data_IF_867538743744
#
_entry.id   IF_867538743744
#
_cell.length_a   1.000
_cell.length_b   1.000
_cell.length_c   1.000
_cell.angle_alpha   90.00
_cell.angle_beta   90.00
_cell.angle_gamma   90.00
#
_symmetry.space_group_name_H-M   'P 1'
#
loop_
_entity.id
_entity.type
_entity.pdbx_description
1 polymer ?
#
# COMPACT_ATOMS: atom_id res chain seq x y z
N UNK A 1 9.76 1.88 24.62
CA UNK A 1 8.27 0.67 24.94
C UNK A 1 6.99 1.52 23.95
N UNK A 2 6.88 1.03 22.82
CA UNK A 2 5.74 1.57 22.69
C UNK A 2 4.81 1.98 23.33
N UNK A 3 4.36 2.97 23.61
CA UNK A 3 3.03 3.59 24.96
C UNK A 3 1.63 3.54 24.10
N UNK A 4 1.11 2.34 24.82
CA UNK A 4 -0.22 1.62 23.86
C UNK A 4 -0.97 3.00 24.22
N UNK A 5 -1.30 4.07 25.34
CA UNK A 5 -1.82 4.68 25.19
C UNK A 5 -1.54 6.19 24.40
N UNK A 6 -0.59 6.64 23.69
CA UNK A 6 0.09 7.15 22.82
C UNK A 6 -0.79 6.72 21.30
N UNK A 7 -0.48 5.22 21.22
CA UNK A 7 -1.46 4.77 19.87
C UNK A 7 -2.65 4.54 20.11
N UNK A 8 -3.49 4.72 20.84
CA UNK A 8 -5.39 4.63 20.98
C UNK A 8 -5.69 6.10 21.09
N UNK A 9 -4.54 7.09 21.75
CA UNK A 9 -4.77 8.68 21.57
C UNK A 9 -4.87 8.73 19.97
N UNK A 10 -3.64 7.94 19.26
CA UNK A 10 -3.63 8.79 17.82
C UNK A 10 -5.24 8.28 16.92
N UNK A 11 -5.28 7.06 17.06
CA UNK A 11 -6.79 6.25 16.94
C UNK A 11 -7.81 7.49 17.00
N UNK A 12 -7.99 8.03 17.98
CA UNK A 12 -9.02 8.83 18.02
C UNK A 12 -8.85 10.24 17.79
N UNK A 13 -7.40 10.67 17.60
CA UNK A 13 -7.44 12.03 16.90
C UNK A 13 -7.84 11.73 15.02
N UNK A 14 -7.43 10.23 14.74
CA UNK A 14 -8.35 10.44 13.22
C UNK A 14 -9.40 10.09 13.49
N UNK A 15 -10.12 9.44 14.08
CA UNK A 15 -11.55 9.29 14.06
C UNK A 15 -12.51 10.70 14.47
N UNK A 16 -11.81 11.42 15.10
CA UNK A 16 -12.45 13.06 15.58
C UNK A 16 -12.11 13.20 14.34
N UNK A 17 -10.84 13.29 13.52
CA UNK A 17 -10.34 14.29 12.34
C UNK A 17 -11.25 14.30 11.02
N UNK A 18 -11.84 12.69 11.23
CA UNK A 18 -12.21 12.22 9.65
C UNK A 18 -13.99 12.61 9.35
N UNK A 19 -14.64 13.26 10.60
CA UNK A 19 -15.93 13.86 10.60
C UNK A 19 -15.76 15.18 10.26
N UNK A 20 -14.81 15.72 10.60
CA UNK A 20 -14.75 17.35 9.81
C UNK A 20 -14.07 17.33 8.87
N UNK A 21 -13.36 16.39 8.13
CA UNK A 21 -13.29 16.80 6.25
C UNK A 21 -14.24 16.02 5.73
N UNK A 22 -14.91 15.08 6.12
CA UNK A 22 -16.37 14.96 5.53
C UNK A 22 -17.47 16.25 5.49
N UNK A 23 -17.83 16.44 6.58
CA UNK A 23 -18.11 17.91 6.59
C UNK A 23 -17.69 18.84 5.71
N UNK A 24 -15.68 19.29 5.89
CA UNK A 24 -15.68 19.94 4.70
C UNK A 24 -15.81 19.92 3.59
N UNK A 25 -15.78 18.75 3.19
CA UNK A 25 -15.72 18.40 1.78
C UNK A 25 -17.23 18.53 1.18
N UNK A 26 -18.53 17.79 2.09
CA UNK A 26 -19.49 18.44 1.54
C UNK A 26 -20.35 20.24 1.48
N UNK A 27 -19.86 20.50 2.39
CA UNK A 27 -19.76 22.33 2.06
C UNK A 27 -19.27 22.47 0.91
N UNK A 28 -17.87 21.91 0.34
CA UNK A 28 -17.07 22.27 -0.76
C UNK A 28 -17.47 21.39 -2.11
N UNK A 29 -18.42 20.74 -1.43
CA UNK A 29 -18.62 19.95 -3.12
C UNK A 29 -17.47 18.83 -3.45
N UNK A 30 -16.80 18.21 -2.57
CA UNK A 30 -15.75 17.89 -2.74
C UNK A 30 -16.00 16.20 -3.01
N UNK A 31 -16.35 15.83 -3.86
CA UNK A 31 -17.21 13.86 -4.30
C UNK A 31 -16.17 13.71 -5.46
N UNK A 32 -15.90 12.14 -4.85
CA UNK A 32 -15.44 11.52 -5.98
C UNK A 32 -16.23 11.51 -7.54
N UNK A 33 -15.67 11.70 -8.35
CA UNK A 33 -16.63 11.65 -9.69
C UNK A 33 -17.13 10.34 -9.84
N UNK A 34 -18.68 10.09 -10.29
CA UNK A 34 -19.20 8.97 -10.87
C UNK A 34 -18.59 8.94 -12.71
N UNK A 35 -18.02 7.51 -12.15
CA UNK A 35 -17.44 7.11 -13.86
C UNK A 35 -18.20 5.44 -13.69
N UNK A 36 -18.31 5.45 -14.81
CA UNK A 36 -19.00 3.68 -15.18
C UNK A 36 -18.00 2.27 -14.61
N UNK A 37 -16.89 2.65 -14.40
CA UNK A 37 -15.80 1.45 -14.15
C UNK A 37 -15.69 1.69 -12.34
N UNK A 38 -16.63 2.28 -11.79
CA UNK A 38 -17.08 2.63 -10.18
C UNK A 38 -17.69 2.00 -9.72
N UNK A 39 -16.97 1.01 -8.87
CA UNK A 39 -18.53 0.28 -8.12
C UNK A 39 -19.13 0.90 -6.97
N UNK A 40 -19.05 2.17 -6.56
CA UNK A 40 -19.82 3.00 -6.35
C UNK A 40 -20.82 3.63 -6.44
N UNK A 41 -22.39 4.10 -5.59
CA UNK A 41 -23.03 5.00 -6.10
C UNK A 41 -23.40 5.91 -5.17
N UNK A 42 -23.16 7.03 -5.32
CA UNK A 42 -23.44 8.25 -4.46
C UNK A 42 -22.45 9.39 -4.51
N UNK A 43 -22.38 10.12 -3.62
CA UNK A 43 -21.92 11.81 -3.67
C UNK A 43 -20.79 11.26 -2.22
N UNK A 44 -19.66 10.51 -2.69
CA UNK A 44 -18.78 10.41 -1.15
C UNK A 44 -17.63 11.28 -1.37
N UNK A 45 -17.15 11.93 -0.16
CA UNK A 45 -15.87 12.69 -0.05
C UNK A 45 -14.29 11.84 -0.46
N UNK A 46 -13.51 11.82 -0.98
CA UNK A 46 -12.42 11.27 -1.30
C UNK A 46 -11.35 12.22 -0.92
N UNK A 47 -11.02 12.84 0.26
CA UNK A 47 -10.11 13.22 1.20
C UNK A 47 -10.00 12.28 2.29
N UNK A 48 -10.12 11.35 2.39
CA UNK A 48 -9.85 10.50 3.47
C UNK A 48 -8.22 10.58 3.65
N UNK A 49 -7.59 10.40 2.78
CA UNK A 49 -6.15 10.47 3.24
C UNK A 49 -5.70 11.84 3.87
N UNK A 50 -6.10 12.70 3.84
CA UNK A 50 -5.78 13.72 4.58
C UNK A 50 -5.75 13.73 6.03
N UNK A 51 -6.87 13.12 6.50
CA UNK A 51 -7.08 12.61 8.01
C UNK A 51 -5.87 11.82 8.65
N UNK A 52 -5.40 10.96 7.69
CA UNK A 52 -4.62 9.68 8.26
C UNK A 52 -3.46 10.41 7.62
N UNK A 53 -2.97 11.43 7.44
CA UNK A 53 -1.50 11.63 6.76
C UNK A 53 -1.26 13.08 8.01
N UNK A 54 -2.23 13.48 8.37
CA UNK A 54 -2.02 15.01 9.18
C UNK A 54 -2.23 14.56 10.55
N UNK A 55 -3.16 13.23 11.30
CA UNK A 55 -3.19 12.68 12.36
C UNK A 55 -1.56 12.28 12.60
N UNK A 56 -1.18 11.30 11.18
CA UNK A 56 0.22 10.48 11.34
C UNK A 56 1.41 11.18 11.61
N UNK A 57 1.36 12.39 10.98
CA UNK A 57 2.33 13.42 10.98
C UNK A 57 2.35 14.68 12.96
N UNK A 58 1.36 14.91 12.85
CA UNK A 58 1.16 15.14 14.33
C UNK A 58 2.06 14.79 15.55
N UNK A 59 1.16 13.17 14.93
CA UNK A 59 1.75 12.24 16.11
C UNK A 59 2.94 11.49 15.91
N UNK A 60 3.67 11.48 15.01
CA UNK A 60 5.23 11.12 14.48
C UNK A 60 6.44 12.56 15.04
N UNK A 61 5.82 14.02 14.86
CA UNK A 61 6.37 14.78 15.27
C UNK A 61 6.40 14.68 17.00
N UNK A 62 5.43 14.51 17.44
CA UNK A 62 4.80 14.23 19.03
C UNK A 62 6.32 13.34 19.98
N UNK A 63 6.25 12.35 18.75
CA UNK A 63 6.54 11.19 19.42
C UNK A 63 8.37 11.36 19.52
N UNK A 64 8.62 11.56 18.45
CA UNK A 64 10.20 11.99 18.86
C UNK A 64 10.70 13.52 19.31
N UNK A 65 9.99 14.46 19.61
CA UNK A 65 9.91 15.61 20.44
C UNK A 65 10.01 15.00 22.13
N UNK A 66 8.97 13.82 22.00
CA UNK A 66 8.75 13.83 23.93
C UNK A 66 9.42 12.03 24.16
N UNK A 67 10.11 11.17 23.25
CA UNK A 67 10.14 10.15 23.27
C UNK A 67 11.32 9.25 22.98
N UNK A 68 11.97 10.53 21.78
CA UNK A 68 13.14 9.88 21.29
C UNK A 68 14.18 11.03 21.10
N UNK A 69 15.48 10.44 20.71
CA UNK A 69 17.08 11.69 20.70
C UNK A 69 16.05 12.31 19.26
N UNK A 70 16.59 13.56 18.89
CA UNK A 70 16.79 14.51 17.96
C UNK A 70 17.45 13.72 16.43
N UNK A 71 18.78 12.96 17.03
CA UNK A 71 18.71 12.34 16.10
C UNK A 71 18.24 10.95 14.76
N UNK A 72 17.44 10.60 15.74
CA UNK A 72 16.24 9.43 15.08
C UNK A 72 15.80 10.18 14.27
N UNK A 73 15.03 11.04 14.07
CA UNK A 73 14.51 12.21 13.97
C UNK A 73 14.80 13.11 12.31
N UNK A 74 16.58 13.01 12.41
CA UNK A 74 16.89 14.11 10.91
C UNK A 74 16.96 12.58 10.29
N UNK A 75 16.98 10.88 10.84
CA UNK A 75 17.41 10.28 10.15
C UNK A 75 16.29 9.68 9.36
N UNK A 76 15.17 9.74 9.81
CA UNK A 76 13.70 9.41 9.31
C UNK A 76 13.09 10.73 8.38
N UNK A 77 13.28 11.75 8.56
CA UNK A 77 13.05 13.49 8.18
C UNK A 77 13.03 13.19 6.03
N UNK A 78 13.93 12.58 5.67
CA UNK A 78 13.88 12.41 4.19
C UNK A 78 12.78 11.57 3.78
N UNK A 79 11.80 10.50 4.81
CA UNK A 79 11.24 9.69 4.38
C UNK A 79 9.45 10.78 4.29
N UNK A 80 9.41 11.27 5.26
CA UNK A 80 8.07 12.09 6.11
C UNK A 80 8.46 13.42 4.74
N UNK A 81 9.46 13.95 4.60
CA UNK A 81 9.28 14.77 3.75
C UNK A 81 9.38 14.62 1.92
N UNK A 82 9.59 13.31 1.41
CA UNK A 82 9.44 12.52 0.15
C UNK A 82 8.07 12.36 0.05
N UNK A 83 7.30 11.70 1.47
CA UNK A 83 6.40 11.39 1.36
C UNK A 83 5.21 12.85 1.17
N UNK A 84 5.45 13.65 2.13
CA UNK A 84 4.78 15.22 1.75
C UNK A 84 4.54 15.51 0.68
N UNK A 85 5.40 15.34 -0.61
CA UNK A 85 5.65 15.53 -1.43
C UNK A 85 4.60 14.88 -2.91
N UNK A 86 4.79 12.99 -2.56
CA UNK A 86 3.82 12.54 -3.25
C UNK A 86 2.45 12.79 -2.58
N UNK A 87 2.17 13.07 -1.48
CA UNK A 87 0.67 13.48 -1.06
C UNK A 87 0.28 14.68 -1.70
N UNK A 88 0.92 15.79 -1.46
CA UNK A 88 0.61 17.17 -1.58
C UNK A 88 0.07 17.02 -3.24
N UNK A 89 1.59 16.21 -4.29
CA UNK A 89 0.62 16.63 -5.55
C UNK A 89 -0.32 15.02 -5.74
N UNK A 90 -0.88 14.30 -5.06
CA UNK A 90 -1.84 13.45 -5.43
C UNK A 90 -2.83 14.44 -4.50
N UNK A 91 -2.94 14.59 -3.52
CA UNK A 91 -4.25 15.53 -3.22
C UNK A 91 -4.17 16.78 -4.30
N UNK A 92 -3.65 17.54 -4.63
CA UNK A 92 -3.84 18.36 -5.90
C UNK A 92 -4.18 17.90 -7.25
N UNK A 93 -3.71 16.21 -7.28
CA UNK A 93 -4.47 16.38 -8.96
C UNK A 93 -5.79 15.45 -8.51
N UNK A 94 -5.97 15.25 -7.05
CA UNK A 94 -7.78 15.04 -6.39
C UNK A 94 -8.95 16.18 -7.05
N UNK A 95 -8.14 17.37 -7.08
CA UNK A 95 -8.62 18.80 -7.00
C UNK A 95 -8.27 19.25 -8.99
N UNK A 96 -7.44 18.86 -9.53
CA UNK A 96 -7.31 19.61 -10.93
C UNK A 96 -7.12 18.16 -12.05
N UNK A 97 -7.15 17.39 -11.87
CA UNK A 97 -7.24 16.02 -12.50
C UNK A 97 -5.99 16.02 -13.62
N UNK A 98 -4.86 15.65 -12.69
CA UNK A 98 -3.67 15.89 -14.17
C UNK A 98 -3.65 14.88 -14.85
N UNK A 99 -2.88 15.01 -16.02
CA UNK A 99 -2.41 14.05 -16.74
C UNK A 99 -1.19 13.16 -15.88
N UNK A 100 -1.58 11.34 -16.29
CA UNK A 100 -0.99 10.63 -15.44
C UNK A 100 0.42 10.59 -15.12
N UNK A 101 1.05 11.72 -16.09
CA UNK A 101 2.67 11.39 -16.57
C UNK A 101 2.93 12.70 -15.19
N UNK A 102 2.68 13.45 -14.79
CA UNK A 102 2.76 14.33 -13.80
C UNK A 102 2.83 14.09 -11.90
N UNK A 103 1.95 12.87 -12.15
CA UNK A 103 2.12 11.67 -10.96
C UNK A 103 3.10 10.77 -11.14
N UNK A 104 3.76 10.59 -12.45
CA UNK A 104 4.83 9.90 -12.41
C UNK A 104 6.15 10.42 -12.14
N UNK A 105 6.08 11.95 -12.34
CA UNK A 105 7.23 13.33 -11.97
C UNK A 105 7.42 13.43 -10.42
N UNK A 106 6.17 13.12 -9.81
CA UNK A 106 6.47 13.46 -8.26
C UNK A 106 6.65 12.13 -7.59
N UNK A 107 6.20 10.72 -8.35
CA UNK A 107 7.01 9.80 -7.82
C UNK A 107 8.38 9.48 -7.82
N UNK A 108 8.90 9.88 -9.04
CA UNK A 108 9.99 9.56 -9.40
C UNK A 108 10.86 10.50 -8.43
N UNK A 109 10.81 12.11 -8.57
CA UNK A 109 11.29 12.82 -7.38
C UNK A 109 11.30 12.55 -6.53
N UNK A 110 10.46 11.78 -5.18
CA UNK A 110 10.38 11.38 -4.34
C UNK A 110 11.34 10.11 -3.71
N UNK A 111 11.13 9.56 -5.07
CA UNK A 111 11.97 7.76 -5.04
C UNK A 111 13.29 8.79 -5.14
N UNK A 112 14.07 9.61 -5.84
CA UNK A 112 15.05 9.66 -5.97
C UNK A 112 15.50 10.58 -4.87
N UNK A 113 14.89 11.22 -3.89
CA UNK A 113 15.40 11.75 -2.72
C UNK A 113 15.76 10.82 -1.88
N UNK A 114 14.63 9.61 -1.53
CA UNK A 114 14.88 8.55 -0.67
C UNK A 114 16.35 7.56 -1.43
N UNK A 115 16.71 7.42 -2.75
CA UNK A 115 18.16 6.85 -3.06
C UNK A 115 18.76 7.54 -2.78
N UNK A 116 19.24 9.25 -2.58
CA UNK A 116 20.04 10.20 -2.64
C UNK A 116 20.81 10.18 -1.17
N UNK A 117 19.69 10.07 -0.09
CA UNK A 117 19.95 9.18 1.29
C UNK A 117 20.06 8.02 1.67
N UNK A 118 20.20 7.21 0.55
CA UNK A 118 21.03 6.04 0.53
C UNK A 118 19.91 5.11 0.94
N UNK A 119 18.88 5.21 1.17
CA UNK A 119 17.66 4.34 1.47
C UNK A 119 17.51 3.14 0.06
N UNK A 120 17.99 2.36 -0.08
CA UNK A 120 18.05 1.03 -1.12
C UNK A 120 18.26 -0.26 -0.37
N UNK A 121 18.19 -1.24 -0.89
CA UNK A 121 18.06 -2.73 -1.13
C UNK A 121 19.53 -3.24 -1.21
N UNK A 122 20.50 -3.37 -0.05
CA UNK A 122 21.62 -3.61 -0.41
C UNK A 122 22.27 -4.93 -0.31
N UNK A 123 21.59 -5.68 -0.06
CA UNK A 123 21.52 -7.13 -0.79
C UNK A 123 20.40 -7.87 -0.93
N UNK A 124 20.36 -9.08 -1.81
CA UNK A 124 19.19 -10.22 -1.70
C UNK A 124 20.00 -11.52 -1.04
N UNK A 125 19.37 -12.15 0.03
CA UNK A 125 20.17 -12.91 0.64
C UNK A 125 21.60 -12.81 0.78
N UNK A 126 22.06 -13.83 0.30
CA UNK A 126 24.25 -13.58 0.09
C UNK A 126 24.37 -13.01 -0.60
N UNK A 127 23.67 -12.51 -1.18
CA UNK A 127 24.05 -11.73 -2.73
C UNK A 127 23.77 -10.10 -2.34
N UNK A 128 25.75 -9.78 -2.30
CA UNK A 128 25.57 -7.96 -1.77
C UNK A 128 25.73 -7.56 -3.47
N UNK A 129 24.25 -6.54 -3.67
CA UNK A 129 24.20 -5.89 -4.83
C UNK A 129 25.21 -4.95 -5.44
N UNK A 130 25.91 -4.97 -6.13
CA UNK A 130 26.67 -3.84 -7.28
C UNK A 130 25.76 -2.63 -6.90
N UNK A 131 26.49 -1.75 -6.71
CA UNK A 131 25.53 -0.35 -6.57
C UNK A 131 24.95 0.30 -7.58
N UNK A 132 25.12 0.18 -8.63
CA UNK A 132 24.19 0.57 -9.88
C UNK A 132 22.54 -0.38 -9.88
N UNK A 133 22.87 -1.98 -9.45
CA UNK A 133 22.06 -2.70 -9.49
C UNK A 133 20.73 -2.55 -8.42
N UNK A 134 21.64 -2.34 -6.71
CA UNK A 134 20.75 -1.41 -5.77
C UNK A 134 19.93 -0.71 -6.19
N UNK A 135 20.86 0.28 -6.86
CA UNK A 135 19.65 1.62 -7.04
C UNK A 135 18.40 1.60 -8.00
N UNK A 136 19.00 0.35 -9.27
CA UNK A 136 18.23 0.25 -9.93
C UNK A 136 17.05 -0.54 -9.47
N UNK A 137 17.18 -1.21 -8.66
CA UNK A 137 15.86 -2.51 -7.64
C UNK A 137 15.15 -1.45 -7.10
N UNK A 138 15.61 -0.77 -6.33
CA UNK A 138 15.17 0.27 -5.25
C UNK A 138 14.19 0.80 -5.99
N UNK A 139 14.89 1.39 -6.94
CA UNK A 139 13.61 2.63 -8.25
C UNK A 139 12.74 1.80 -8.76
N UNK A 140 12.90 0.83 -9.31
CA UNK A 140 11.78 0.00 -9.85
C UNK A 140 10.50 -0.62 -8.76
N UNK A 141 10.98 -0.92 -7.94
CA UNK A 141 10.77 -1.37 -6.23
C UNK A 141 9.55 -0.22 -5.85
N UNK A 142 10.37 1.06 -5.96
CA UNK A 142 9.54 2.49 -5.12
C UNK A 142 8.35 2.45 -6.00
N UNK A 143 8.85 2.82 -7.57
CA UNK A 143 7.73 3.47 -8.16
C UNK A 143 6.64 2.28 -8.36
N UNK A 144 7.08 0.97 -8.07
CA UNK A 144 5.57 -0.52 -8.61
C UNK A 144 4.98 -0.15 -7.84
N UNK A 145 5.40 -0.26 -6.33
CA UNK A 145 5.03 0.05 -5.00
C UNK A 145 3.75 0.93 -4.52
N UNK A 146 3.80 1.99 -5.32
CA UNK A 146 3.76 3.53 -4.83
C UNK A 146 2.31 3.25 -6.07
N UNK A 147 2.08 2.97 -7.28
CA UNK A 147 1.47 2.51 -8.49
C UNK A 147 0.43 1.58 -7.94
N UNK A 148 1.26 0.16 -7.47
CA UNK A 148 0.23 -0.77 -7.05
C UNK A 148 -0.79 -0.67 -5.65
N UNK A 149 -0.30 0.04 -4.99
CA UNK A 149 -1.48 0.70 -3.47
C UNK A 149 -2.29 1.60 -4.44
N UNK A 150 -2.31 2.03 -5.28
CA UNK A 150 -3.28 3.38 -5.96
C UNK A 150 -4.34 2.54 -6.34
N UNK A 151 -3.60 1.64 -7.85
CA UNK A 151 -4.41 0.79 -8.44
C UNK A 151 -5.41 -0.15 -7.51
N UNK A 152 -5.21 -0.72 -6.34
CA UNK A 152 -5.84 -1.52 -5.30
C UNK A 152 -6.95 -0.87 -4.47
N UNK A 153 -6.80 0.17 -4.48
CA UNK A 153 -8.00 1.25 -3.84
C UNK A 153 -9.29 1.49 -4.45
N UNK A 154 -9.72 0.22 -5.33
CA UNK A 154 -11.02 0.52 -5.99
C UNK A 154 -12.33 -0.32 -5.13
N UNK A 155 -12.04 -0.34 -3.46
CA UNK A 155 -12.97 -1.20 -2.79
C UNK A 155 -13.02 -0.60 -1.49
N UNK A 156 -14.31 -0.39 -0.86
CA UNK A 156 -13.88 0.18 0.69
C UNK A 156 -13.26 -0.70 1.43
N UNK A 157 -12.45 -0.34 1.78
CA UNK A 157 -11.21 -0.80 3.21
C UNK A 157 -10.63 -1.69 2.99
N UNK A 158 -10.53 -1.97 1.16
CA UNK A 158 -9.22 -2.58 0.79
C UNK A 158 -8.03 -2.31 1.10
N UNK A 159 -7.18 -1.19 0.44
CA UNK A 159 -6.00 -0.18 0.41
C UNK A 159 -5.70 -0.06 2.19
N UNK A 160 -6.77 0.70 2.75
CA UNK A 160 -6.20 0.45 4.23
C UNK A 160 -6.26 -0.37 4.89
N UNK A 161 -6.46 -1.69 4.51
CA UNK A 161 -6.84 -2.70 5.05
C UNK A 161 -5.49 -3.55 4.90
N UNK A 162 -5.16 -3.58 3.68
CA UNK A 162 -4.19 -4.12 3.21
C UNK A 162 -2.87 -3.37 3.93
N UNK A 163 -3.02 -1.96 3.88
CA UNK A 163 -1.99 -1.54 4.21
C UNK A 163 -1.14 -1.32 5.50
N UNK A 164 -2.33 -1.52 6.74
CA UNK A 164 -2.58 -1.49 7.83
C UNK A 164 -1.29 -2.78 8.04
N UNK A 165 -2.26 -3.98 7.60
CA UNK A 165 -1.64 -5.00 8.01
C UNK A 165 -0.06 -5.41 7.56
N UNK A 166 0.06 -4.76 6.46
CA UNK A 166 1.39 -4.69 6.09
C UNK A 166 2.60 -3.66 7.03
N UNK A 167 1.66 -2.75 7.06
CA UNK A 167 2.89 -2.34 8.25
C UNK A 167 2.98 -2.24 9.30
N UNK A 168 1.66 -3.24 9.78
CA UNK A 168 1.76 -3.57 11.59
C UNK A 168 2.66 -4.91 11.29
N UNK A 169 2.44 -5.74 10.39
CA UNK A 169 3.59 -6.78 10.13
C UNK A 169 5.43 -6.26 10.32
N UNK A 170 5.16 -5.08 9.48
CA UNK A 170 6.31 -4.50 9.53
C UNK A 170 7.10 -4.29 10.88
N UNK A 171 6.13 -3.44 11.69
CA UNK A 171 6.36 -3.05 12.98
C UNK A 171 7.09 -3.99 14.05
N UNK A 172 6.32 -5.15 13.35
CA UNK A 172 5.62 -6.21 14.87
C UNK A 172 7.65 -7.03 14.26
N UNK A 173 8.21 -7.24 13.11
CA UNK A 173 9.61 -7.48 12.40
C UNK A 173 10.82 -6.49 12.79
N UNK A 174 10.21 -5.20 12.97
CA UNK A 174 11.47 -4.50 13.04
C UNK A 174 11.54 -4.36 14.62
N UNK A 175 10.57 -3.98 15.70
CA UNK A 175 10.53 -3.90 16.91
C UNK A 175 11.90 -4.72 17.57
N UNK A 176 12.12 -6.10 17.26
CA UNK A 176 13.61 -6.50 17.37
C UNK A 176 14.59 -6.05 17.04
N UNK A 177 14.72 -4.69 16.67
CA UNK A 177 16.19 -3.95 16.07
C UNK A 177 15.99 -2.41 16.14
N UNK A 178 15.08 -1.65 15.63
CA UNK A 178 14.43 -0.64 15.80
C UNK A 178 13.34 0.22 16.86
N UNK A 179 12.86 0.67 17.89
CA UNK A 179 12.10 0.68 18.58
C UNK A 179 11.36 1.72 17.92
N UNK A 180 11.91 2.94 17.31
CA UNK A 180 11.66 4.14 16.43
C UNK A 180 10.98 3.88 15.62
N UNK A 181 11.67 2.86 14.50
CA UNK A 181 10.74 2.38 13.47
C UNK A 181 9.55 1.67 13.31
N UNK A 182 9.48 0.93 14.56
CA UNK A 182 8.51 0.04 15.05
C UNK A 182 7.09 1.37 15.41
N UNK A 183 7.60 2.22 15.87
CA UNK A 183 6.44 2.78 16.91
C UNK A 183 5.99 3.40 15.31
N UNK A 184 7.25 3.94 14.85
CA UNK A 184 6.22 4.85 13.23
C UNK A 184 5.21 3.66 12.38
N UNK A 185 5.60 2.52 12.49
CA UNK A 185 4.42 1.52 11.47
C UNK A 185 3.49 1.72 12.69
N UNK A 186 3.26 1.77 13.32
CA UNK A 186 2.53 1.62 14.62
C UNK A 186 1.45 2.44 14.81
N UNK A 187 2.54 4.03 14.94
CA UNK A 187 1.81 5.24 14.94
C UNK A 187 0.65 5.41 13.37
N UNK A 188 1.30 4.71 12.26
CA UNK A 188 0.33 4.56 11.21
C UNK A 188 -0.65 3.75 10.61
N UNK A 189 -0.50 2.74 11.65
CA UNK A 189 -1.52 1.65 11.82
C UNK A 189 -2.70 2.13 12.58
N UNK A 190 -2.47 2.83 13.68
CA UNK A 190 -3.30 3.62 14.27
C UNK A 190 -3.94 4.66 13.75
N UNK A 191 -3.50 5.34 12.69
CA UNK A 191 -4.55 6.38 11.99
C UNK A 191 -5.41 5.54 10.60
N UNK A 192 -4.53 4.66 10.02
CA UNK A 192 -5.09 4.14 9.00
C UNK A 192 -6.66 3.04 9.84
N UNK A 193 -6.24 2.79 11.39
CA UNK A 193 -7.34 2.13 11.96
C UNK A 193 -8.10 3.02 12.34
N UNK A 194 -8.30 4.25 12.65
CA UNK A 194 -9.07 5.48 12.50
C UNK A 194 -10.15 6.12 11.40
N UNK A 195 -9.30 5.54 10.14
CA UNK A 195 -10.12 6.45 8.94
C UNK A 195 -11.02 5.04 8.56
N UNK A 196 -10.20 3.80 8.91
CA UNK A 196 -11.41 2.68 8.68
C UNK A 196 -13.02 2.60 8.94
N UNK A 197 -12.60 2.96 10.63
CA UNK A 197 -13.99 3.19 11.13
C UNK A 197 -15.00 3.69 9.88
N UNK A 198 -14.62 5.13 9.16
CA UNK A 198 -15.37 5.59 8.18
C UNK A 198 -15.74 4.90 6.84
N UNK A 199 -14.08 4.36 6.43
CA UNK A 199 -14.14 3.18 5.13
C UNK A 199 -14.64 2.04 5.03
N UNK A 200 -14.84 1.33 6.07
CA UNK A 200 -15.72 0.30 5.97
C UNK A 200 -16.59 0.59 4.91
N UNK A 201 -16.91 -1.40 4.66
CA UNK A 201 -18.11 -1.71 3.51
C UNK A 201 -19.52 -0.41 3.95
N UNK A 202 -19.96 0.05 2.82
CA UNK A 202 -20.93 1.38 3.04
C UNK A 202 -20.31 2.77 3.24
N UNK A 203 -19.01 3.18 2.69
CA UNK A 203 -18.00 3.79 2.88
C UNK A 203 -18.38 5.06 2.84
N UNK A 204 -17.88 5.72 4.23
CA UNK A 204 -18.27 7.44 4.27
C UNK A 204 -17.33 8.82 3.68
N UNK A 205 -15.77 7.96 3.48
CA UNK A 205 -15.53 9.27 2.66
C UNK A 205 -13.96 8.01 2.00
N UNK A 206 -13.90 8.32 0.79
CA UNK A 206 -12.87 7.44 0.15
C UNK A 206 -11.51 7.80 1.11
N UNK A 207 -10.65 7.13 0.77
CA UNK A 207 -8.77 7.98 0.91
C UNK A 207 -8.59 8.51 -0.21
N UNK A 208 -9.06 8.17 -1.14
CA UNK A 208 -8.33 9.13 -2.31
C UNK A 208 -6.79 8.65 -2.96
N UNK A 209 -6.51 9.34 -4.46
CA UNK A 209 -5.36 9.05 -4.58
C UNK A 209 -4.04 9.57 -3.82
N UNK A 210 -4.31 10.83 -3.32
CA UNK A 210 -2.94 11.62 -1.88
C UNK A 210 -3.28 10.39 -1.03
N UNK A 211 -4.46 9.15 -0.43
CA UNK A 211 -4.09 8.64 0.64
C UNK A 211 -3.32 7.53 -0.01
N UNK A 212 -3.64 6.49 -0.97
CA UNK A 212 -3.20 5.50 -1.51
C UNK A 212 -1.69 5.91 -2.00
N UNK A 213 -1.56 6.44 -2.77
CA UNK A 213 0.16 6.56 -3.25
C UNK A 213 1.12 7.06 -2.01
N UNK A 214 0.37 7.89 -0.84
CA UNK A 214 1.16 7.88 -0.05
C UNK A 214 1.30 6.45 1.18
N UNK A 215 0.66 5.92 1.32
CA UNK A 215 0.24 3.91 2.01
C UNK A 215 1.29 3.49 0.97
N UNK A 216 1.18 3.83 -0.40
CA UNK A 216 2.29 2.45 -1.41
C UNK A 216 4.18 3.15 -0.79
N UNK A 217 3.59 4.46 -1.08
CA UNK A 217 5.73 5.16 -0.47
C UNK A 217 5.69 4.73 0.98
N UNK A 218 4.73 4.72 2.07
CA UNK A 218 5.27 4.27 3.32
C UNK A 218 5.71 3.05 3.14
N UNK A 219 5.31 2.07 2.71
CA UNK A 219 5.28 0.18 2.57
C UNK A 219 6.61 0.45 1.85
N UNK A 220 6.55 1.06 0.76
CA UNK A 220 7.97 1.12 0.04
C UNK A 220 9.30 1.23 0.66
N UNK A 221 9.24 2.42 1.06
CA UNK A 221 10.36 3.34 2.01
C UNK A 221 10.76 2.66 3.81
N UNK A 222 9.33 2.57 4.28
CA UNK A 222 9.91 2.35 5.38
C UNK A 222 11.10 1.11 5.94
N UNK A 223 10.52 -0.30 5.01
CA UNK A 223 12.07 -1.05 5.07
C UNK A 223 13.38 -0.90 4.95
N UNK A 224 13.48 0.39 4.52
CA UNK A 224 14.52 0.37 3.72
C UNK A 224 15.97 1.25 4.68
N UNK A 225 14.59 2.06 5.14
CA UNK A 225 15.23 3.02 6.55
C UNK A 225 16.43 2.43 7.33
N UNK A 226 15.46 1.44 8.14
CA UNK A 226 16.49 0.38 8.62
C UNK A 226 16.80 -1.24 8.76
N UNK A 227 17.94 -2.11 9.27
CA UNK A 227 18.08 -2.93 8.98
C UNK A 227 18.94 -3.69 10.17
N UNK A 228 18.29 -4.87 10.42
CA UNK A 228 19.28 -5.86 11.42
C UNK A 228 19.52 -6.52 10.22
N UNK A 229 20.94 -7.40 10.76
CA UNK A 229 21.53 -8.29 9.89
C UNK A 229 21.02 -9.45 9.23
N UNK A 230 19.66 -10.01 10.24
CA UNK A 230 19.01 -10.98 10.01
C UNK A 230 17.50 -10.02 9.16
N UNK A 231 17.08 -9.53 8.81
CA UNK A 231 15.81 -8.39 7.93
C UNK A 231 17.00 -8.04 7.05
N UNK A 232 17.92 -7.67 6.79
CA UNK A 232 18.59 -7.35 5.61
C UNK A 232 19.00 -8.44 4.68
N UNK A 233 19.14 -9.64 5.57
CA UNK A 233 19.60 -10.97 4.23
C UNK A 233 18.15 -11.14 3.82
N UNK A 234 17.16 -11.66 4.15
CA UNK A 234 15.44 -11.32 3.59
C UNK A 234 14.56 -10.86 3.55
N UNK A 235 14.95 -9.14 3.81
CA UNK A 235 14.48 -8.18 3.44
C UNK A 235 13.71 -7.84 2.17
N UNK A 236 14.65 -8.57 0.77
CA UNK A 236 13.64 -8.34 -0.26
C UNK A 236 12.67 -9.01 -0.27
N UNK A 237 12.58 -10.71 -0.19
CA UNK A 237 12.23 -11.38 0.08
C UNK A 237 10.57 -11.52 1.35
N UNK A 238 10.77 -11.20 2.24
CA UNK A 238 10.28 -10.62 2.91
C UNK A 238 8.95 -9.83 2.39
N UNK A 239 9.92 -8.73 1.59
CA UNK A 239 8.82 -7.58 1.63
C UNK A 239 8.17 -7.89 0.25
N UNK A 240 8.57 -8.40 -0.70
CA UNK A 240 7.94 -9.32 -2.01
C UNK A 240 6.41 -10.22 -1.57
N UNK A 241 6.78 -11.02 -0.27
CA UNK A 241 5.55 -11.64 0.19
C UNK A 241 4.57 -10.83 0.64
N UNK A 242 5.00 -9.65 1.51
CA UNK A 242 3.74 -8.89 2.00
C UNK A 242 3.28 -8.13 1.24
N UNK A 243 3.62 -7.63 -0.03
CA UNK A 243 3.01 -7.03 -1.20
C UNK A 243 2.34 -7.73 -1.99
N UNK A 244 2.64 -8.89 -2.41
CA UNK A 244 2.33 -9.83 -3.33
C UNK A 244 0.83 -9.64 -3.96
N UNK A 245 -0.16 -9.24 -3.28
CA UNK A 245 -1.54 -8.88 -3.70
C UNK A 245 -1.49 -7.89 -4.39
N UNK A 246 -1.08 -6.89 -4.22
CA UNK A 246 -1.26 -5.47 -5.28
C UNK A 246 -0.17 -5.45 -5.88
N UNK A 247 1.13 -5.71 -5.94
CA UNK A 247 2.12 -6.24 -6.70
C UNK A 247 1.52 -6.99 -8.04
N UNK A 248 1.50 -7.91 -7.79
CA UNK A 248 0.94 -9.40 -8.88
C UNK A 248 -0.58 -8.88 -9.57
N UNK A 249 -1.20 -8.06 -8.70
CA UNK A 249 -2.22 -7.18 -10.10
C UNK A 249 -1.67 -6.47 -10.18
N UNK A 250 -1.13 -5.79 -10.26
CA UNK A 250 -0.11 -4.48 -11.31
C UNK A 250 0.52 -4.96 -11.93
N UNK A 251 1.37 -6.02 -12.33
CA UNK A 251 1.97 -7.05 -13.30
C UNK A 251 1.00 -7.45 -13.84
N UNK A 252 0.12 -8.07 -13.71
CA UNK A 252 -1.02 -8.37 -14.60
C UNK A 252 -1.83 -7.72 -15.36
N UNK A 253 -2.08 -6.40 -14.60
CA UNK A 253 -2.65 -4.89 -15.33
C UNK A 253 -1.66 -4.56 -16.93
N UNK A 254 -0.36 -4.51 -15.92
CA UNK A 254 1.05 -4.20 -16.79
C UNK A 254 1.29 -5.28 -18.32
N UNK A 255 1.01 -6.57 -18.09
CA UNK A 255 1.54 -7.40 -19.08
C UNK A 255 -0.29 -7.48 -20.07
N UNK A 256 -1.10 -7.31 -19.36
CA UNK A 256 -2.18 -7.05 -20.10
C UNK A 256 -2.58 -6.12 -21.34
N UNK A 257 -1.68 -4.87 -20.73
CA UNK A 257 -1.76 -3.17 -21.34
C UNK A 257 -0.73 -3.53 -22.74
N UNK A 258 0.45 -4.74 -22.44
CA UNK A 258 1.31 -4.89 -23.50
C UNK A 258 0.73 -5.77 -24.48
N UNK A 259 -0.07 -6.37 -23.75
CA UNK A 259 -0.69 -7.90 -25.05
C UNK A 259 -1.83 -6.86 -25.66
N UNK A 260 -2.46 -5.97 -25.12
CA UNK A 260 -3.07 -5.42 -25.86
C UNK A 260 -2.93 -4.15 -26.92
N UNK A 261 -1.49 -3.91 -26.71
CA UNK A 261 -1.03 -2.93 -27.26
C UNK A 261 -1.53 -1.77 -27.39
N UNK A 262 -1.66 -1.24 -25.82
CA UNK A 262 -2.36 -0.10 -25.08
C UNK A 262 -0.91 0.39 -24.40
N UNK A 263 -1.55 1.68 -23.75
CA UNK A 263 -0.11 2.53 -23.01
C UNK A 263 0.32 1.78 -21.81
N UNK A 264 0.71 1.79 -20.79
CA UNK A 264 1.07 1.55 -19.65
C UNK A 264 0.63 2.70 -18.59
N UNK A 265 0.24 3.66 -19.16
CA UNK A 265 -0.96 4.48 -18.21
C UNK A 265 -2.50 4.28 -18.31
N UNK A 266 -2.76 3.48 -19.46
CA UNK A 266 -4.07 3.51 -19.70
C UNK A 266 -4.93 3.23 -18.69
N UNK A 267 -6.23 2.99 -18.22
CA UNK A 267 -7.28 2.64 -17.52
C UNK A 267 -7.34 1.36 -17.58
N UNK A 268 -7.49 0.45 -16.45
CA UNK A 268 -7.88 -1.27 -16.86
C UNK A 268 -8.88 -1.13 -15.46
N UNK A 269 -9.83 -1.88 -15.96
CA UNK A 269 -11.21 -1.63 -15.04
C UNK A 269 -10.75 -3.93 -14.40
N UNK A 270 -10.15 -4.49 -14.65
CA UNK A 270 -9.98 -6.28 -14.59
C UNK A 270 -9.00 -6.46 -13.36
N UNK A 271 -8.82 -5.69 -12.17
CA UNK A 271 -8.26 -5.83 -11.17
C UNK A 271 -8.87 -7.23 -10.75
N UNK A 272 -8.33 -7.65 -9.81
CA UNK A 272 -8.20 -8.60 -8.94
C UNK A 272 -9.98 -8.74 -7.92
N UNK A 273 -9.87 -7.42 -7.35
CA UNK A 273 -11.44 -7.34 -7.05
C UNK A 273 -12.62 -6.96 -7.66
N UNK A 274 -12.26 -6.98 -8.67
CA UNK A 274 -13.21 -6.78 -10.03
C UNK A 274 -13.68 -8.21 -10.51
N UNK A 275 -12.25 -9.21 -10.61
CA UNK A 275 -12.55 -10.26 -11.09
C UNK A 275 -13.32 -11.34 -9.99
N UNK A 276 -12.80 -11.14 -8.73
CA UNK A 276 -13.70 -11.60 -7.64
C UNK A 276 -15.48 -11.10 -7.90
N UNK A 277 -15.41 -9.86 -7.65
CA UNK A 277 -17.06 -9.91 -7.74
C UNK A 277 -17.61 -10.02 -9.42
N UNK A 278 -17.13 -10.34 -10.67
CA UNK A 278 -17.70 -10.78 -11.67
C UNK A 278 -17.67 -12.68 -11.40
N UNK A 279 -16.73 -12.94 -10.87
CA UNK A 279 -17.02 -14.49 -10.35
C UNK A 279 -18.23 -14.80 -9.26
N UNK A 280 -19.14 -13.36 -8.71
CA UNK A 280 -19.92 -14.00 -7.60
C UNK A 280 -20.02 -13.43 -6.33
N UNK A 281 -18.73 -13.18 -6.29
CA UNK A 281 -18.18 -12.83 -4.82
C UNK A 281 -19.20 -11.48 -4.57
N UNK A 282 -19.92 -11.20 -3.25
CA UNK A 282 -20.12 -10.04 -3.33
C UNK A 282 -19.27 -8.79 -2.70
N UNK A 283 -19.11 -7.53 -2.94
CA UNK A 283 -18.09 -6.59 -2.27
C UNK A 283 -17.49 -7.01 -1.06
N UNK A 284 -18.34 -7.13 0.16
CA UNK A 284 -17.88 -7.75 1.53
C UNK A 284 -17.19 -9.01 1.51
N UNK A 285 -17.86 -10.16 0.85
CA UNK A 285 -17.03 -11.14 0.58
C UNK A 285 -15.29 -11.07 0.02
N UNK A 286 -15.27 -10.37 -1.38
CA UNK A 286 -14.39 -10.48 -1.55
C UNK A 286 -13.05 -9.38 -1.03
N UNK A 287 -13.48 -8.61 -0.14
CA UNK A 287 -12.60 -7.54 0.87
C UNK A 287 -12.44 -8.75 1.89
N UNK A 288 -12.95 -9.59 2.20
CA UNK A 288 -12.80 -10.48 3.78
C UNK A 288 -11.37 -11.55 2.99
N UNK A 289 -12.14 -12.18 1.76
CA UNK A 289 -11.20 -13.15 0.91
C UNK A 289 -9.53 -12.71 0.69
N UNK A 290 -9.83 -11.23 0.44
CA UNK A 290 -8.40 -10.69 0.39
C UNK A 290 -7.54 -10.40 1.55
N UNK A 291 -8.47 -9.74 2.56
CA UNK A 291 -7.91 -9.77 3.91
C UNK A 291 -7.17 -10.79 4.64
N UNK A 292 -7.95 -12.20 4.53
CA UNK A 292 -7.98 -13.43 4.75
C UNK A 292 -6.38 -13.85 4.20
N UNK A 293 -5.96 -13.44 2.71
CA UNK A 293 -4.90 -13.89 2.17
C UNK A 293 -3.63 -12.63 2.28
N UNK A 294 -4.16 -11.60 3.00
CA UNK A 294 -3.26 -10.82 3.21
C UNK A 294 -2.21 -11.09 5.13
N UNK A 295 -3.53 -11.32 5.75
CA UNK A 295 -3.37 -11.86 7.06
C UNK A 295 -2.38 -13.22 6.87
N UNK A 296 -2.61 -14.39 6.04
CA UNK A 296 -1.75 -15.26 5.92
C UNK A 296 -0.49 -15.30 5.33
N UNK A 297 -0.50 -14.14 4.28
CA UNK A 297 1.01 -13.80 3.80
C UNK A 297 1.96 -12.84 5.07
N UNK A 298 1.08 -12.08 6.07
CA UNK A 298 1.88 -11.34 7.01
C UNK A 298 2.34 -12.69 7.84
N UNK A 299 1.74 -13.79 8.19
CA UNK A 299 2.02 -14.75 9.39
C UNK A 299 3.33 -15.68 8.41
N UNK A 300 3.00 -15.84 7.38
CA UNK A 300 4.56 -16.53 6.45
C UNK A 300 5.51 -15.21 6.55
N UNK A 301 5.24 -14.07 6.36
CA UNK A 301 6.10 -13.61 5.97
C UNK A 301 7.55 -13.48 7.89
N UNK A 302 6.67 -13.16 9.06
CA UNK A 302 6.77 -13.26 10.32
C UNK A 302 7.73 -14.69 10.59
N UNK A 303 7.24 -15.65 9.87
CA UNK A 303 7.79 -17.41 9.71
C UNK A 303 8.89 -17.36 9.23
N UNK A 304 9.16 -16.46 7.80
CA UNK A 304 10.24 -16.65 7.04
C UNK A 304 11.47 -16.23 8.00
N UNK A 305 11.03 -14.92 9.10
CA UNK A 305 11.44 -14.62 9.64
C UNK A 305 12.37 -15.22 10.58
N UNK A 306 11.88 -15.90 11.28
CA UNK A 306 12.21 -16.50 12.46
C UNK A 306 12.66 -17.99 12.13
N UNK A 307 12.67 -18.74 11.03
CA UNK A 307 13.22 -19.38 10.27
C UNK A 307 14.54 -19.11 10.15
N UNK A 308 15.08 -17.95 9.58
CA UNK A 308 16.16 -17.23 9.71
C UNK A 308 17.17 -17.70 8.48
N UNK A 309 17.75 -16.85 7.45
CA UNK A 309 18.88 -16.60 6.84
C UNK A 309 18.01 -17.57 5.67
N UNK A 310 19.00 -18.77 4.79
CA UNK A 310 18.50 -19.40 3.61
C UNK A 310 17.14 -20.35 3.65
N UNK A 311 17.18 -21.10 5.08
CA UNK A 311 15.96 -21.74 5.56
C UNK A 311 14.43 -20.86 5.08
N UNK A 312 14.43 -19.68 5.68
CA UNK A 312 13.73 -17.82 5.85
C UNK A 312 13.38 -18.02 4.47
N UNK A 313 14.94 -18.14 3.94
CA UNK A 313 14.79 -17.47 2.29
C UNK A 313 13.92 -17.97 1.57
N UNK A 314 14.19 -19.95 1.65
CA UNK A 314 13.64 -20.54 0.48
C UNK A 314 11.64 -21.09 0.77
N UNK A 315 11.45 -20.76 2.25
CA UNK A 315 10.32 -20.48 2.51
C UNK A 315 9.21 -19.52 2.03
N UNK A 316 9.94 -18.42 2.21
CA UNK A 316 9.81 -17.34 1.15
C UNK A 316 9.25 -17.61 -0.10
N UNK A 317 10.69 -17.95 -0.51
CA UNK A 317 10.68 -18.04 -1.99
C UNK A 317 9.28 -18.61 -2.48
N UNK A 318 9.07 -19.91 -1.93
CA UNK A 318 8.08 -20.76 -1.86
C UNK A 318 6.52 -20.20 -1.84
N UNK A 319 6.65 -19.55 -0.80
CA UNK A 319 5.32 -19.00 -0.28
C UNK A 319 5.26 -17.83 -1.81
N UNK A 320 5.89 -16.96 -2.33
CA UNK A 320 5.58 -16.37 -3.85
C UNK A 320 5.45 -16.91 -4.54
N UNK A 321 5.86 -18.31 -4.90
CA UNK A 321 5.49 -19.23 -6.24
C UNK A 321 4.22 -19.23 -5.86
N UNK A 322 3.86 -20.39 -4.70
CA UNK A 322 2.20 -20.42 -4.43
C UNK A 322 1.60 -18.78 -5.08
N UNK A 323 1.99 -17.77 -4.56
CA UNK A 323 1.06 -16.76 -4.87
C UNK A 323 1.07 -16.63 -6.63
N UNK A 324 2.02 -16.74 -6.90
CA UNK A 324 1.76 -16.56 -8.74
C UNK A 324 0.69 -17.84 -9.23
N UNK A 325 0.74 -19.10 -8.40
CA UNK A 325 0.62 -19.85 -9.07
C UNK A 325 -1.30 -19.43 -8.85
N UNK A 326 -1.30 -19.41 -7.56
CA UNK A 326 -2.78 -18.69 -7.02
C UNK A 326 -3.23 -17.81 -7.61
N UNK A 327 -2.88 -16.53 -8.00
CA UNK A 327 -3.59 -15.38 -8.80
C UNK A 327 -3.51 -16.01 -10.94
N UNK A 328 -2.50 -16.93 -10.98
CA UNK A 328 -2.32 -17.42 -12.37
C UNK A 328 -3.71 -18.07 -12.47
N UNK A 329 -4.38 -18.81 -11.42
CA UNK A 329 -5.31 -19.62 -11.49
C UNK A 329 -6.75 -19.03 -11.52
N UNK A 330 -6.76 -18.06 -10.63
CA UNK A 330 -7.78 -17.13 -10.40
C UNK A 330 -7.86 -16.36 -11.79
N UNK A 331 -6.93 -16.18 -12.42
CA UNK A 331 -7.06 -15.43 -13.55
C UNK A 331 -7.61 -15.76 -14.70
N UNK A 332 -7.17 -17.80 -14.63
CA UNK A 332 -7.54 -18.72 -15.60
C UNK A 332 -9.39 -18.75 -15.76
N UNK A 333 -9.52 -18.99 -14.19
CA UNK A 333 -10.86 -19.32 -13.59
C UNK A 333 -12.03 -17.90 -14.32
N UNK A 334 -11.44 -16.82 -13.78
CA UNK A 334 -12.18 -15.08 -14.31
C UNK A 334 -12.20 -15.89 -15.66
N UNK A 335 -11.19 -15.85 -16.67
CA UNK A 335 -11.05 -16.14 -18.23
C UNK A 335 -12.24 -16.92 -19.19
N UNK A 336 -12.30 -18.06 -18.34
CA UNK A 336 -13.01 -19.40 -18.62
C UNK A 336 -14.78 -19.24 -18.53
N UNK A 337 -14.93 -18.61 -17.37
CA UNK A 337 -15.91 -18.33 -16.99
C UNK A 337 -16.97 -17.13 -17.99
N UNK A 338 -15.99 -16.19 -17.89
CA UNK A 338 -16.16 -14.76 -18.71
C UNK A 338 -16.69 -15.45 -20.38
N UNK A 339 -15.79 -16.03 -20.63
CA UNK A 339 -15.91 -16.43 -22.22
C UNK A 339 -17.34 -17.47 -22.11
N UNK A 340 -17.71 -18.41 -21.32
CA UNK A 340 -18.73 -18.98 -21.57
C UNK A 340 -19.77 -18.54 -21.50
N UNK A 341 -20.10 -17.10 -20.68
CA UNK A 341 -21.41 -16.09 -20.54
C UNK A 341 -21.11 -15.55 -21.91
N UNK A 342 -20.85 -15.28 -22.49
CA UNK A 342 -20.53 -14.37 -23.51
C UNK A 342 -21.15 -15.19 -24.81
N UNK A 343 -20.63 -16.45 -24.82
CA UNK A 343 -21.11 -17.60 -25.28
C UNK A 343 -22.45 -18.11 -25.44
N UNK A 344 -23.31 -18.03 -24.35
CA UNK A 344 -24.55 -18.20 -23.79
C UNK A 344 -25.06 -16.97 -24.17
N UNK A 345 -24.61 -15.92 -24.13
CA UNK A 345 -25.37 -14.41 -24.88
C UNK A 345 -25.33 -14.29 -26.47
N UNK A 346 -24.52 -14.84 -27.10
CA UNK A 346 -24.78 -15.76 -28.88
C UNK A 346 -25.59 -16.47 -29.37
N UNK A 347 -26.32 -17.43 -28.30
CA UNK A 347 -27.43 -18.05 -28.80
C UNK A 347 -28.84 -18.23 -28.38
N UNK A 348 -29.12 -16.77 -27.56
CA UNK A 348 -30.19 -16.37 -27.79
C UNK A 348 -30.28 -15.08 -28.41
#
# INVERSE_FOLDING_TARGET
>A
KINIVAVGALFILTVILIPIIIKFCKKFGLYDSQDERKIHTGNIPRLGGVGIIVSFIICVTLYFLFFTDMKNLNQVLPIIFAGLIIFIFALLDDFFTFKPIFKLIFQIISTVIILAYGFRFKQICNYVLPLWLSYTITFFWMIGIINAYNLIDGLDALCGGLSALVIGSLGIILNYGNQSTSAICFIMVASIAGFLVYNKPKAKIFMGDGGSQFMGFMIASLPLYYSTPNFEYNKFLVMIVLVSIPMLDTIAAMWRRTREHRSFLSPDSRHIHHKLISLGFTKVQTLIFLIAIQVFLCLAAGLGMFLRKDKGALFLISIFIFMIIFYSSLHFIYYTVSKNDSNLKLKD
#
